data_IF_922216954581
#
_entry.id   IF_922216954581
#
_cell.length_a   1.000
_cell.length_b   1.000
_cell.length_c   1.000
_cell.angle_alpha   90.00
_cell.angle_beta   90.00
_cell.angle_gamma   90.00
#
_symmetry.space_group_name_H-M   'P 1'
#
loop_
_entity.id
_entity.type
_entity.pdbx_description
1 polymer ?
#
# COMPACT_ATOMS: atom_id res chain seq x y z
N UNK A 1 16.43 -19.35 4.15
CA UNK A 1 15.47 -19.17 5.53
C UNK A 1 15.72 -17.66 6.02
N UNK A 2 16.55 -17.13 6.51
CA UNK A 2 17.05 -15.55 6.42
C UNK A 2 16.49 -14.41 5.68
N UNK A 3 16.59 -14.71 4.57
CA UNK A 3 16.23 -13.88 3.43
C UNK A 3 14.06 -13.73 3.46
N UNK A 4 13.21 -14.53 3.59
CA UNK A 4 11.90 -14.58 3.29
C UNK A 4 11.67 -13.68 5.10
N UNK A 5 12.13 -13.94 5.58
CA UNK A 5 12.48 -12.94 7.36
C UNK A 5 12.37 -11.46 6.97
N UNK A 6 13.70 -11.28 6.44
CA UNK A 6 13.98 -9.85 6.44
C UNK A 6 13.09 -9.62 5.17
N UNK A 7 12.77 -9.92 3.94
CA UNK A 7 11.96 -9.58 3.14
C UNK A 7 10.33 -8.94 3.63
N UNK A 8 10.13 -9.82 4.34
CA UNK A 8 8.35 -10.20 4.81
C UNK A 8 8.47 -8.45 5.78
N UNK A 9 9.48 -8.41 7.16
CA UNK A 9 9.84 -7.47 7.91
C UNK A 9 9.90 -6.12 7.20
N UNK A 10 10.78 -6.13 6.40
CA UNK A 10 10.78 -4.81 5.31
C UNK A 10 9.39 -4.62 4.66
N UNK A 11 8.87 -5.41 3.98
CA UNK A 11 7.61 -5.08 3.27
C UNK A 11 6.31 -4.51 4.46
N UNK A 12 6.47 -5.01 5.76
CA UNK A 12 5.71 -5.08 6.93
C UNK A 12 5.58 -3.59 7.65
N UNK A 13 7.01 -2.98 7.71
CA UNK A 13 7.52 -1.69 8.27
C UNK A 13 6.87 -0.74 7.42
N UNK A 14 7.46 -0.83 5.85
CA UNK A 14 7.20 0.07 4.81
C UNK A 14 6.03 0.29 4.43
N UNK A 15 4.82 -0.65 4.95
CA UNK A 15 3.21 -0.53 4.31
C UNK A 15 2.66 0.03 6.09
N UNK A 16 3.40 0.18 7.27
CA UNK A 16 2.58 0.21 8.55
C UNK A 16 2.02 -0.98 9.11
N UNK A 17 2.23 -1.98 8.52
CA UNK A 17 1.12 -2.93 9.23
C UNK A 17 1.88 -3.67 10.57
N UNK A 18 0.97 -3.58 11.32
CA UNK A 18 1.22 -3.96 12.65
C UNK A 18 1.80 -6.06 12.67
N UNK A 19 2.66 -6.42 13.35
CA UNK A 19 2.95 -7.82 13.84
C UNK A 19 1.94 -8.48 13.43
N UNK A 20 0.34 -7.76 14.88
CA UNK A 20 -0.62 -8.94 15.27
C UNK A 20 -1.53 -9.24 13.60
N UNK A 21 -1.53 -7.87 12.48
CA UNK A 21 -2.03 -7.79 11.39
C UNK A 21 -1.54 -8.95 10.55
N UNK A 22 -0.07 -8.68 10.40
CA UNK A 22 0.76 -9.98 9.52
C UNK A 22 0.38 -11.26 10.57
N UNK A 23 0.44 -11.17 11.47
CA UNK A 23 0.23 -12.75 11.77
C UNK A 23 -1.18 -13.36 11.50
N UNK A 24 -1.92 -12.40 12.01
CA UNK A 24 -3.77 -12.70 11.16
C UNK A 24 -3.37 -13.10 10.01
N UNK A 25 -2.72 -12.54 8.52
CA UNK A 25 -2.95 -12.71 7.53
C UNK A 25 -1.83 -14.02 6.97
N UNK A 26 -0.83 -14.37 7.78
CA UNK A 26 0.04 -15.58 7.85
C UNK A 26 -0.90 -16.82 8.51
N UNK A 27 -2.12 -16.74 9.27
CA UNK A 27 -2.53 -17.65 9.99
C UNK A 27 -1.65 -18.55 11.21
N UNK A 28 -1.19 -16.94 12.43
CA UNK A 28 -0.24 -17.47 13.09
C UNK A 28 -0.60 -16.41 13.96
N UNK A 29 -0.36 -16.95 15.56
CA UNK A 29 -0.58 -15.47 16.83
C UNK A 29 0.53 -14.64 16.10
N UNK A 30 0.31 -13.15 17.06
CA UNK A 30 1.05 -12.18 16.92
C UNK A 30 2.43 -12.75 17.48
N UNK A 31 2.20 -13.49 18.87
CA UNK A 31 3.71 -13.88 19.65
C UNK A 31 3.99 -14.98 18.98
N UNK A 32 4.05 -15.96 18.01
CA UNK A 32 4.24 -17.02 17.04
C UNK A 32 5.06 -15.92 16.05
N UNK A 33 4.37 -15.25 15.77
CA UNK A 33 5.35 -14.41 14.00
C UNK A 33 6.46 -13.54 14.76
N UNK A 34 6.35 -12.71 16.14
CA UNK A 34 7.18 -12.50 16.79
C UNK A 34 8.15 -13.09 16.76
N UNK A 35 8.42 -14.60 17.73
CA UNK A 35 9.11 -15.14 17.86
C UNK A 35 9.84 -15.75 16.42
N UNK A 36 9.30 -15.69 15.35
CA UNK A 36 9.75 -16.39 14.19
C UNK A 36 10.58 -15.45 13.53
N UNK A 37 10.23 -14.20 13.59
CA UNK A 37 11.16 -12.96 12.88
C UNK A 37 12.60 -12.63 13.83
N UNK A 38 12.08 -13.00 15.22
CA UNK A 38 13.34 -12.84 16.43
C UNK A 38 14.32 -13.80 16.16
N UNK A 39 14.15 -15.16 15.39
CA UNK A 39 14.77 -16.46 15.63
C UNK A 39 14.69 -16.92 17.00
N UNK A 40 13.20 -16.89 17.72
CA UNK A 40 13.49 -17.82 18.69
C UNK A 40 12.47 -18.92 18.47
N UNK A 41 11.95 -19.20 17.65
CA UNK A 41 11.50 -20.46 16.66
C UNK A 41 11.70 -20.72 15.66
N UNK A 42 11.78 -21.39 15.05
CA UNK A 42 12.00 -22.21 13.90
C UNK A 42 10.79 -22.15 13.33
N UNK A 43 11.14 -21.29 11.62
CA UNK A 43 10.31 -21.47 10.59
C UNK A 43 9.99 -22.45 9.90
N UNK A 44 8.58 -23.12 10.13
CA UNK A 44 7.98 -24.29 9.14
C UNK A 44 8.07 -24.07 7.91
N UNK A 45 8.07 -25.07 7.13
CA UNK A 45 7.68 -24.88 5.71
C UNK A 45 6.89 -24.04 4.90
N UNK A 46 5.63 -24.84 5.87
CA UNK A 46 4.09 -23.98 5.46
C UNK A 46 3.75 -22.65 5.82
N UNK A 47 4.72 -22.76 7.28
CA UNK A 47 4.65 -20.99 7.46
C UNK A 47 5.45 -20.05 6.28
N UNK A 48 6.90 -20.41 6.04
CA UNK A 48 7.53 -19.68 5.20
C UNK A 48 6.95 -19.79 3.61
N UNK A 49 6.29 -21.01 3.13
CA UNK A 49 5.00 -20.69 1.89
C UNK A 49 4.26 -19.57 2.05
N UNK A 50 3.49 -19.42 3.22
CA UNK A 50 2.31 -18.49 3.38
C UNK A 50 3.31 -17.18 3.30
N UNK A 51 4.49 -16.87 3.67
CA UNK A 51 5.22 -15.26 3.75
C UNK A 51 5.57 -15.26 2.51
N UNK A 52 5.68 -16.40 1.42
CA UNK A 52 5.90 -16.01 0.34
C UNK A 52 5.02 -15.47 -0.57
N UNK A 53 3.85 -16.15 -0.38
CA UNK A 53 2.29 -16.01 -1.11
C UNK A 53 2.32 -15.03 -0.85
N UNK A 54 2.48 -14.32 0.41
CA UNK A 54 1.73 -12.65 0.84
C UNK A 54 3.15 -11.77 0.74
N UNK A 55 4.15 -11.92 0.53
CA UNK A 55 5.40 -11.26 -0.35
C UNK A 55 4.76 -10.56 -1.83
N UNK A 56 4.34 -11.71 -1.99
CA UNK A 56 4.13 -11.71 -3.63
C UNK A 56 2.65 -11.06 -3.61
N UNK A 57 1.67 -10.72 -2.79
CA UNK A 57 0.54 -10.22 -3.36
C UNK A 57 0.44 -8.82 -2.36
N UNK A 58 1.77 -8.40 -1.78
CA UNK A 58 2.35 -7.46 -1.36
C UNK A 58 2.36 -6.59 -2.77
N UNK A 59 3.20 -7.43 -3.89
CA UNK A 59 3.97 -6.56 -4.74
C UNK A 59 2.80 -6.45 -5.90
N UNK A 60 1.35 -7.17 -5.63
CA UNK A 60 0.82 -6.98 -7.13
C UNK A 60 -0.30 -5.55 -6.34
N UNK A 61 -0.30 -5.24 -5.08
CA UNK A 61 -0.41 -4.10 -4.54
C UNK A 61 0.03 -3.00 -4.75
N UNK A 62 1.25 -2.86 -4.63
CA UNK A 62 2.13 -2.17 -5.24
C UNK A 62 2.10 -0.90 -6.62
N UNK A 63 1.24 -2.14 -7.72
CA UNK A 63 0.72 -1.28 -9.11
C UNK A 63 -0.18 -0.33 -9.09
N UNK A 64 -1.24 -0.99 -7.90
CA UNK A 64 -2.08 -0.05 -7.33
C UNK A 64 -1.90 1.13 -6.71
N UNK A 65 -0.64 1.42 -5.81
CA UNK A 65 -0.51 2.69 -5.70
C UNK A 65 0.43 3.53 -6.71
N UNK A 66 1.16 3.10 -7.40
CA UNK A 66 1.80 3.48 -8.72
C UNK A 66 0.79 4.12 -9.64
N UNK A 67 -0.23 3.07 -10.10
CA UNK A 67 -1.41 3.82 -10.87
C UNK A 67 -2.26 4.67 -10.01
N UNK A 68 -2.53 4.64 -9.27
CA UNK A 68 -3.25 5.69 -8.13
C UNK A 68 -2.48 6.92 -8.10
N UNK A 69 -1.16 7.23 -7.85
CA UNK A 69 -0.56 8.47 -7.70
C UNK A 69 -0.52 9.03 -8.90
N UNK A 70 -0.52 7.93 -10.14
CA UNK A 70 -0.36 8.36 -11.51
C UNK A 70 -1.81 8.97 -11.96
N UNK A 71 -3.09 8.85 -11.47
CA UNK A 71 -4.44 8.62 -11.72
C UNK A 71 -4.35 10.48 -11.13
N UNK A 72 -3.82 10.36 -9.82
CA UNK A 72 -3.96 11.70 -8.89
C UNK A 72 -2.94 12.94 -9.56
N UNK A 73 -1.66 12.77 -10.31
CA UNK A 73 -0.93 13.51 -10.69
C UNK A 73 -2.04 14.70 -11.90
N UNK A 74 -2.44 12.75 -13.23
CA UNK A 74 -3.37 13.43 -14.63
C UNK A 74 -4.77 14.28 -14.04
N UNK A 75 -5.05 14.24 -12.64
CA UNK A 75 -6.87 14.81 -12.18
C UNK A 75 -6.05 15.92 -11.58
N UNK A 76 -4.78 16.53 -11.14
CA UNK A 76 -4.16 17.74 -10.96
C UNK A 76 -3.75 18.81 -12.02
N UNK A 77 -3.07 17.70 -13.06
CA UNK A 77 -2.75 18.28 -14.58
C UNK A 77 -4.23 18.93 -15.66
N UNK A 78 -5.17 17.86 -15.46
CA UNK A 78 -6.63 17.99 -16.25
C UNK A 78 -6.94 19.64 -15.66
N UNK A 79 -7.05 19.57 -14.42
CA UNK A 79 -7.50 20.62 -13.54
C UNK A 79 -7.20 22.15 -13.87
N UNK A 80 -5.51 22.18 -13.98
CA UNK A 80 -4.69 23.47 -14.26
C UNK A 80 -4.78 23.59 -16.13
N UNK A 81 -4.78 23.00 -16.64
CA UNK A 81 -5.93 22.68 -18.34
C UNK A 81 -7.14 23.54 -18.48
N UNK A 82 -7.92 23.05 -17.62
CA UNK A 82 -8.96 23.77 -17.99
C UNK A 82 -9.41 25.02 -17.22
N UNK A 83 -8.53 25.12 -15.78
CA UNK A 83 -8.98 26.15 -15.74
C UNK A 83 -8.08 27.24 -16.78
N UNK A 84 -6.37 27.23 -17.59
CA UNK A 84 -5.99 28.03 -18.39
C UNK A 84 -7.02 28.08 -19.22
N UNK A 85 -7.61 26.91 -19.88
CA UNK A 85 -8.65 26.94 -20.78
C UNK A 85 -9.90 27.83 -21.00
N UNK A 86 -10.53 27.87 -19.47
CA UNK A 86 -11.40 29.01 -19.42
C UNK A 86 -10.64 30.56 -19.05
N UNK A 87 -9.34 30.72 -18.41
CA UNK A 87 -8.87 32.06 -18.71
C UNK A 87 -8.62 32.78 -19.84
N UNK A 88 -8.23 31.94 -21.37
CA UNK A 88 -7.94 31.97 -22.34
C UNK A 88 -9.63 32.34 -23.04
N UNK A 89 -10.83 31.91 -22.52
CA UNK A 89 -11.70 31.77 -22.80
C UNK A 89 -12.45 33.55 -22.65
N UNK A 90 -12.04 33.63 -21.29
CA UNK A 90 -12.83 35.09 -21.30
C UNK A 90 -13.30 34.90 -19.89
N UNK A 91 -13.93 33.48 -19.34
CA UNK A 91 -14.47 33.21 -18.28
C UNK A 91 -14.08 33.24 -16.74
N UNK A 92 -15.21 33.85 -15.79
CA UNK A 92 -14.39 33.95 -14.45
C UNK A 92 -14.35 32.45 -14.02
N UNK A 93 -12.88 32.34 -13.58
CA UNK A 93 -12.89 31.12 -13.18
C UNK A 93 -13.10 30.60 -11.72
N UNK A 94 -14.40 30.33 -11.44
CA UNK A 94 -15.18 29.67 -10.68
C UNK A 94 -15.66 28.49 -10.52
N UNK A 95 -14.60 26.77 -10.78
CA UNK A 95 -15.32 25.85 -10.38
C UNK A 95 -16.44 25.77 -8.85
N UNK A 96 -17.82 25.67 -9.16
CA UNK A 96 -18.44 25.14 -7.93
C UNK A 96 -17.68 23.74 -6.92
N UNK A 97 -16.37 24.15 -6.31
CA UNK A 97 -16.56 22.98 -5.34
C UNK A 97 -17.32 22.02 -5.28
N UNK A 98 -17.36 20.93 -5.78
CA UNK A 98 -18.95 19.47 -5.59
C UNK A 98 -18.90 19.28 -3.99
N UNK A 99 -18.34 19.86 -3.07
CA UNK A 99 -18.18 20.02 -1.49
C UNK A 99 -19.78 20.51 -1.10
N UNK A 100 -20.47 19.77 -1.61
CA UNK A 100 -21.95 19.95 -0.57
C UNK A 100 -22.02 18.14 0.05
N UNK A 101 -21.82 18.81 1.10
CA UNK A 101 -21.79 17.65 2.44
C UNK A 101 -23.38 17.32 2.58
N UNK A 102 -23.89 16.59 2.56
CA UNK A 102 -24.78 15.24 3.51
C UNK A 102 -25.23 14.58 2.87
#
# INVERSE_FOLDING_TARGET
>A
MAEVIHEIERIRLAARISQAEVGLALGVTQGHYSKVINGKAELSLKLQERMREWINSQADTGHETATARRMKQLAVSIRQQCMELMHLAGLPGEMIDGSHNA
#
